data_IF_360774659172
#
_entry.id   IF_360774659172
#
_cell.length_a   1.000
_cell.length_b   1.000
_cell.length_c   1.000
_cell.angle_alpha   90.00
_cell.angle_beta   90.00
_cell.angle_gamma   90.00
#
_symmetry.space_group_name_H-M   'P 1'
#
loop_
_entity.id
_entity.type
_entity.pdbx_description
1 polymer ?
#
# COMPACT_ATOMS: atom_id res chain seq x y z
N UNK A 1 -17.70 6.09 -8.42
CA UNK A 1 -17.65 4.90 -6.93
C UNK A 1 -18.07 6.04 -5.59
N UNK A 2 -18.43 5.62 -4.88
CA UNK A 2 -18.87 5.90 -3.72
C UNK A 2 -17.65 5.59 -2.43
N UNK A 3 -17.22 6.47 -1.90
CA UNK A 3 -16.78 6.96 -0.80
C UNK A 3 -16.84 7.09 0.40
N UNK A 4 -16.54 5.59 1.41
CA UNK A 4 -17.39 6.04 2.84
C UNK A 4 -16.83 7.10 3.72
N UNK A 5 -17.64 7.31 4.68
CA UNK A 5 -17.34 8.32 5.91
C UNK A 5 -16.97 7.76 6.67
N UNK A 6 -15.43 7.71 7.62
CA UNK A 6 -15.17 6.91 7.98
C UNK A 6 -14.19 7.43 9.30
N UNK A 7 -14.57 7.68 10.73
CA UNK A 7 -13.88 8.65 12.04
C UNK A 7 -12.67 7.38 12.33
N UNK A 8 -11.36 8.05 12.29
CA UNK A 8 -10.70 7.48 12.50
C UNK A 8 -9.84 8.61 13.81
N UNK A 9 -8.78 7.61 14.45
CA UNK A 9 -8.23 8.58 15.58
C UNK A 9 -7.37 9.34 14.93
N UNK A 10 -7.25 10.47 15.94
CA UNK A 10 -6.66 11.99 15.14
C UNK A 10 -4.95 11.45 15.44
N UNK A 11 -4.43 10.47 16.45
CA UNK A 11 -3.03 10.07 16.29
C UNK A 11 -2.89 9.54 15.04
N UNK A 12 -3.84 8.30 14.80
CA UNK A 12 -3.19 7.69 13.97
C UNK A 12 -3.00 8.26 12.50
N UNK A 13 -4.36 9.16 12.33
CA UNK A 13 -4.18 10.52 11.40
C UNK A 13 -2.98 11.05 10.93
N UNK A 14 -1.96 11.40 11.93
CA UNK A 14 -0.94 12.47 12.28
C UNK A 14 -0.20 11.14 11.72
N UNK A 15 0.21 10.05 12.10
CA UNK A 15 1.16 9.34 12.16
C UNK A 15 0.89 9.00 10.58
N UNK A 16 -0.29 8.76 9.69
CA UNK A 16 0.05 8.76 8.76
C UNK A 16 0.49 10.00 7.80
N UNK A 17 0.37 10.91 8.06
CA UNK A 17 0.76 12.58 7.64
C UNK A 17 2.20 12.31 6.98
N UNK A 18 2.47 11.62 8.11
CA UNK A 18 4.14 11.87 8.80
C UNK A 18 4.71 10.74 7.79
N UNK A 19 4.34 9.68 7.78
CA UNK A 19 4.76 8.17 7.20
C UNK A 19 4.59 8.58 5.35
N UNK A 20 2.99 9.11 5.53
CA UNK A 20 2.65 8.96 3.67
C UNK A 20 3.83 10.12 2.77
N UNK A 21 4.04 11.56 3.52
CA UNK A 21 4.87 11.95 3.34
C UNK A 21 6.40 11.59 2.89
N UNK A 22 6.82 10.89 3.88
CA UNK A 22 7.84 10.28 3.81
C UNK A 22 8.06 9.30 2.24
N UNK A 23 6.79 8.97 2.10
CA UNK A 23 7.15 7.59 0.57
C UNK A 23 5.53 8.31 0.33
N UNK A 24 5.50 9.65 -0.13
CA UNK A 24 5.19 10.38 -1.41
C UNK A 24 3.46 9.76 -1.41
N UNK A 25 3.08 9.84 -0.06
CA UNK A 25 1.59 9.26 -0.19
C UNK A 25 0.84 10.15 0.67
N UNK A 26 -0.52 10.46 0.23
CA UNK A 26 -1.33 11.12 1.31
C UNK A 26 -1.51 10.44 1.96
N UNK A 27 -2.15 11.34 2.99
CA UNK A 27 -2.89 10.46 4.46
C UNK A 27 -3.55 9.13 4.52
N UNK A 28 -4.67 9.82 3.50
CA UNK A 28 -5.71 8.93 3.15
C UNK A 28 -4.84 7.22 2.40
N UNK A 29 -4.08 7.58 1.15
CA UNK A 29 -3.63 6.65 0.74
C UNK A 29 -2.02 5.77 1.50
N UNK A 30 -2.05 6.41 2.71
CA UNK A 30 -1.04 5.39 3.41
C UNK A 30 -2.14 5.08 4.33
N UNK A 31 -3.31 5.23 5.15
CA UNK A 31 -3.95 4.46 5.83
C UNK A 31 -4.57 3.68 4.97
N UNK A 32 -5.18 3.61 3.56
CA UNK A 32 -5.29 2.59 2.56
C UNK A 32 -4.29 1.32 2.74
N UNK A 33 -3.13 1.43 2.35
CA UNK A 33 -1.65 0.76 2.53
C UNK A 33 -1.89 -0.01 3.57
N UNK A 34 -1.74 0.67 4.98
CA UNK A 34 -2.08 0.03 6.18
C UNK A 34 -2.95 -0.86 6.42
N UNK A 35 -4.10 -0.77 5.93
CA UNK A 35 -5.03 -1.50 6.33
C UNK A 35 -5.34 -2.65 5.32
N UNK A 36 -4.62 -2.97 3.84
CA UNK A 36 -4.28 -3.68 2.79
C UNK A 36 -3.84 -4.41 3.43
N UNK A 37 -2.64 -4.19 4.15
CA UNK A 37 -1.32 -4.94 4.73
C UNK A 37 -2.09 -5.97 6.05
N UNK A 38 -2.86 -5.00 6.73
CA UNK A 38 -3.28 -5.74 8.15
C UNK A 38 -4.06 -6.42 8.20
N UNK A 39 -4.88 -6.56 6.64
CA UNK A 39 -5.96 -6.81 6.35
C UNK A 39 -5.56 -8.87 5.94
N UNK A 40 -5.02 -8.49 5.22
CA UNK A 40 -4.01 -9.73 4.42
C UNK A 40 -3.31 -10.29 5.42
N UNK A 41 -2.31 -9.76 6.30
CA UNK A 41 -2.20 -10.75 7.30
C UNK A 41 -3.15 -11.52 8.23
N UNK A 42 -4.32 -10.81 8.75
CA UNK A 42 -4.97 -11.25 9.50
C UNK A 42 -5.91 -12.56 9.22
N UNK A 43 -5.81 -12.03 7.94
CA UNK A 43 -6.57 -13.04 6.92
C UNK A 43 -6.03 -14.03 6.62
N UNK A 44 -4.88 -14.03 6.77
CA UNK A 44 -3.77 -15.26 6.36
C UNK A 44 -2.27 -15.56 7.59
N UNK A 45 -2.92 -15.68 8.70
CA UNK A 45 -2.28 -15.76 9.84
C UNK A 45 -1.01 -16.33 9.40
N UNK A 46 -0.73 -17.36 8.39
CA UNK A 46 0.84 -18.03 8.43
C UNK A 46 1.43 -17.09 7.74
N UNK A 47 1.15 -16.13 6.72
CA UNK A 47 2.22 -15.47 5.76
C UNK A 47 3.09 -14.18 6.78
N UNK A 48 4.13 -13.58 5.90
CA UNK A 48 4.69 -13.11 6.78
C UNK A 48 4.57 -11.54 5.98
N UNK A 49 4.90 -10.59 6.58
CA UNK A 49 4.94 -9.03 6.36
C UNK A 49 5.78 -8.68 5.00
N UNK A 50 7.10 -9.84 5.14
CA UNK A 50 7.59 -9.67 3.92
C UNK A 50 6.93 -10.27 2.60
N UNK A 51 6.52 -11.24 3.24
CA UNK A 51 5.61 -11.68 1.72
C UNK A 51 4.51 -10.91 0.78
N UNK A 52 3.69 -10.69 1.81
CA UNK A 52 2.67 -9.29 1.96
C UNK A 52 3.50 -8.33 1.34
N UNK A 53 4.84 -7.48 1.83
CA UNK A 53 4.97 -6.66 0.95
C UNK A 53 5.67 -6.74 -0.26
N UNK A 54 5.71 -7.60 -0.58
CA UNK A 54 6.39 -8.35 -1.93
C UNK A 54 5.22 -8.35 -2.98
N UNK A 55 4.19 -9.07 -2.50
CA UNK A 55 2.80 -9.34 -3.08
C UNK A 55 2.51 -8.06 -3.37
N UNK A 56 2.48 -6.63 -2.79
CA UNK A 56 1.61 -5.77 -2.92
C UNK A 56 2.74 -5.30 -3.99
N UNK A 57 4.18 -5.08 -3.73
CA UNK A 57 4.93 -4.32 -4.76
C UNK A 57 4.77 -5.01 -6.60
N UNK A 58 4.50 -6.49 -6.50
CA UNK A 58 4.46 -7.25 -7.36
C UNK A 58 2.95 -6.79 -8.15
N UNK A 59 2.14 -6.84 -7.47
CA UNK A 59 0.78 -6.32 -8.02
C UNK A 59 0.56 -4.71 -8.55
N UNK A 60 1.63 -4.05 -8.01
CA UNK A 60 1.44 -2.53 -8.26
C UNK A 60 2.26 -2.46 -9.25
N UNK A 61 3.64 -3.35 -9.69
CA UNK A 61 4.23 -2.93 -10.92
C UNK A 61 3.93 -3.34 -12.04
N UNK A 62 2.62 -4.87 -11.60
CA UNK A 62 2.12 -5.64 -12.76
C UNK A 62 0.74 -4.48 -13.14
N UNK A 63 0.14 -3.97 -12.43
CA UNK A 63 -0.20 -2.47 -12.96
C UNK A 63 -0.24 -1.70 -13.57
N UNK A 64 1.11 -1.07 -13.16
CA UNK A 64 1.24 -0.25 -13.90
C UNK A 64 2.08 -0.07 -15.02
N UNK A 65 2.15 -1.76 -15.05
CA UNK A 65 3.00 -2.12 -16.63
C UNK A 65 4.78 -2.00 -16.76
N UNK A 66 4.88 -1.89 -15.35
CA UNK A 66 6.45 -1.72 -15.36
C UNK A 66 7.20 -2.91 -15.50
N UNK A 67 6.67 -3.83 -15.45
CA UNK A 67 7.27 -5.47 -16.04
C UNK A 67 7.76 -5.58 -17.79
N UNK A 68 7.29 -4.46 -17.99
CA UNK A 68 7.83 -4.74 -19.97
C UNK A 68 9.15 -4.14 -19.73
N UNK A 69 9.90 -5.01 -20.47
CA UNK A 69 11.24 -5.15 -20.14
C UNK A 69 12.18 -3.73 -21.26
N UNK A 70 11.21 -3.42 -20.91
CA UNK A 70 11.18 -3.17 -20.69
C UNK A 70 12.02 -2.40 -20.92
N UNK A 71 12.08 -2.80 -20.98
CA UNK A 71 12.49 -2.41 -21.38
C UNK A 71 13.33 -1.62 -21.79
N UNK A 72 13.03 -2.44 -21.67
CA UNK A 72 13.62 -1.27 -21.64
C UNK A 72 14.55 -1.12 -21.93
N UNK A 73 14.55 -1.22 -22.03
CA UNK A 73 15.16 -1.21 -22.29
C UNK A 73 15.38 -0.74 -22.50
N UNK A 74 15.80 -0.43 -22.95
CA UNK A 74 16.15 -0.52 -22.92
C UNK A 74 16.71 -0.30 -23.53
N UNK A 75 16.62 0.03 -23.55
CA UNK A 75 16.96 0.19 -23.82
C UNK A 75 16.89 0.04 -24.31
#
# INVERSE_FOLDING_TARGET
>A
MASSSLRLESELVERAKLVGTAQSRSAAKQIEHWAKIGRMMEENPDISYEFVRQALIAKAENESGQLEPYTFESG
#
